data_IF_381383628202
#
_entry.id   IF_381383628202
#
_cell.length_a   1.000
_cell.length_b   1.000
_cell.length_c   1.000
_cell.angle_alpha   90.00
_cell.angle_beta   90.00
_cell.angle_gamma   90.00
#
_symmetry.space_group_name_H-M   'P 1'
#
loop_
_entity.id
_entity.type
_entity.pdbx_description
1 polymer ?
#
# COMPACT_ATOMS: atom_id res chain seq x y z
N UNK A 1 -5.77 7.05 -15.82
CA UNK A 1 -4.29 6.76 -14.59
C UNK A 1 -5.14 5.75 -13.90
N UNK A 2 -4.45 4.70 -14.15
CA UNK A 2 -5.19 3.43 -13.37
C UNK A 2 -4.38 3.42 -11.47
N UNK A 3 -5.57 3.84 -10.92
CA UNK A 3 -5.34 4.12 -9.53
C UNK A 3 -5.88 3.16 -8.91
N UNK A 4 -4.42 2.06 -8.16
CA UNK A 4 -4.81 1.11 -7.18
C UNK A 4 -5.98 1.33 -6.32
N UNK A 5 -6.95 0.80 -6.27
CA UNK A 5 -7.59 1.10 -5.16
C UNK A 5 -7.49 -0.35 -4.37
N UNK A 6 -7.96 -0.25 -3.01
CA UNK A 6 -7.87 -1.19 -2.11
C UNK A 6 -9.06 -1.29 -1.59
N UNK A 7 -9.66 -2.00 -1.03
CA UNK A 7 -10.88 -2.52 -0.06
C UNK A 7 -11.12 -3.10 0.81
N UNK A 8 -11.05 -3.59 1.58
CA UNK A 8 -11.55 -4.41 3.17
C UNK A 8 -11.93 -3.63 4.64
N UNK A 9 -12.25 -4.76 4.96
CA UNK A 9 -13.08 -4.41 6.19
C UNK A 9 -12.24 -5.17 7.68
N UNK A 10 -13.06 -4.70 8.71
CA UNK A 10 -12.65 -4.73 9.96
C UNK A 10 -13.41 -4.74 11.07
N UNK A 11 -13.57 -5.80 11.61
CA UNK A 11 -14.37 -5.56 13.16
C UNK A 11 -13.49 -4.48 14.47
N UNK A 12 -13.70 -4.01 14.71
CA UNK A 12 -13.36 -3.60 15.82
C UNK A 12 -14.19 -3.31 17.09
N UNK A 13 -14.00 -3.45 18.44
CA UNK A 13 -14.42 -3.60 19.89
C UNK A 13 -14.70 -2.31 20.20
N UNK A 14 -15.25 -1.42 19.55
CA UNK A 14 -15.26 0.16 20.21
C UNK A 14 -16.90 0.94 19.60
N UNK A 15 -17.37 1.77 20.38
CA UNK A 15 -18.43 1.93 19.66
C UNK A 15 -18.49 3.40 18.47
N UNK A 16 -19.42 3.50 17.92
CA UNK A 16 -19.06 4.24 16.52
C UNK A 16 -18.88 5.53 16.96
N UNK A 17 -19.23 6.46 17.94
CA UNK A 17 -19.17 7.49 17.96
C UNK A 17 -17.24 8.00 18.55
N UNK A 18 -17.18 6.63 19.37
CA UNK A 18 -15.77 6.92 20.00
C UNK A 18 -14.77 6.38 18.76
N UNK A 19 -14.71 6.02 17.71
CA UNK A 19 -14.42 5.84 16.85
C UNK A 19 -14.07 7.12 16.05
N UNK A 20 -14.71 7.65 15.82
CA UNK A 20 -14.36 8.81 14.79
C UNK A 20 -13.87 10.00 16.09
N UNK A 21 -14.09 9.75 17.21
CA UNK A 21 -14.04 10.96 17.85
C UNK A 21 -11.70 10.13 18.27
N UNK A 22 -11.81 9.21 18.00
CA UNK A 22 -10.61 8.23 18.08
C UNK A 22 -9.71 8.86 17.08
N UNK A 23 -9.99 9.00 15.80
CA UNK A 23 -9.51 9.15 14.60
C UNK A 23 -9.35 10.02 13.87
N UNK A 24 -10.14 11.45 14.55
CA UNK A 24 -10.61 12.97 14.58
C UNK A 24 -8.66 13.29 15.34
N UNK A 25 -9.03 12.86 16.76
CA UNK A 25 -7.43 13.10 17.08
C UNK A 25 -6.17 12.44 16.81
N UNK A 26 -6.23 11.19 16.23
CA UNK A 26 -4.96 10.43 15.89
C UNK A 26 -4.96 11.44 13.85
N UNK A 27 -5.90 11.61 13.04
CA UNK A 27 -5.61 12.58 12.27
C UNK A 27 -5.57 14.28 12.19
N UNK A 28 -5.82 14.20 13.72
CA UNK A 28 -5.08 16.21 14.13
C UNK A 28 -3.85 16.49 14.52
N UNK A 29 -3.33 14.58 15.02
CA UNK A 29 -1.58 14.54 15.64
C UNK A 29 -0.96 14.40 14.32
N UNK A 30 -1.46 13.62 13.54
CA UNK A 30 -1.23 13.66 12.41
C UNK A 30 -1.35 14.75 11.50
N UNK A 31 -1.56 15.67 11.75
CA UNK A 31 -2.21 16.85 11.05
C UNK A 31 -1.48 18.09 11.62
N UNK A 32 -1.32 18.33 12.40
CA UNK A 32 -0.49 19.14 12.78
C UNK A 32 1.22 19.85 12.49
N UNK A 33 0.97 18.85 11.59
CA UNK A 33 2.04 19.07 9.96
C UNK A 33 1.27 19.95 8.90
N UNK A 34 -0.38 19.74 8.78
CA UNK A 34 -0.81 20.31 7.32
C UNK A 34 -0.87 19.57 6.48
N UNK A 35 -0.63 17.83 7.05
CA UNK A 35 -0.79 16.44 5.75
C UNK A 35 -1.91 15.79 5.76
N UNK A 36 -2.90 16.03 6.33
CA UNK A 36 -3.76 15.54 6.59
C UNK A 36 -5.40 16.31 6.97
N UNK A 37 -6.31 16.17 5.88
CA UNK A 37 -8.01 16.13 5.88
C UNK A 37 -8.93 15.17 6.50
N UNK A 38 -9.28 15.39 7.48
CA UNK A 38 -10.43 14.64 8.26
C UNK A 38 -11.65 15.29 7.66
N UNK A 39 -12.19 14.76 6.75
CA UNK A 39 -13.90 15.12 6.93
C UNK A 39 -15.20 13.74 6.95
N UNK A 40 -15.79 14.24 7.93
CA UNK A 40 -17.36 13.31 8.10
C UNK A 40 -17.67 13.63 7.25
N UNK A 41 -18.60 12.54 6.38
CA UNK A 41 -19.11 12.88 5.36
C UNK A 41 -20.90 12.59 5.81
N UNK A 42 -20.81 11.77 6.93
CA UNK A 42 -22.17 11.29 7.43
C UNK A 42 -21.66 11.08 8.87
N UNK A 43 -22.90 10.41 9.88
CA UNK A 43 -23.00 9.38 10.66
C UNK A 43 -22.51 8.07 10.80
N UNK A 44 -22.18 7.72 9.56
CA UNK A 44 -21.59 6.77 9.37
C UNK A 44 -20.50 6.67 9.11
N UNK A 45 -20.03 7.58 7.72
CA UNK A 45 -19.30 7.73 7.21
C UNK A 45 -18.07 9.19 6.78
N UNK A 46 -16.74 8.49 7.08
CA UNK A 46 -15.43 9.39 6.77
C UNK A 46 -14.82 9.40 5.61
N UNK A 47 -14.37 10.92 5.12
CA UNK A 47 -13.28 10.53 4.67
C UNK A 47 -11.78 11.03 4.89
N UNK A 48 -11.12 10.58 4.49
CA UNK A 48 -9.64 11.01 5.21
C UNK A 48 -8.80 11.40 3.45
N UNK A 49 -7.87 12.51 3.24
CA UNK A 49 -7.26 12.60 2.73
C UNK A 49 -6.18 13.06 2.64
N UNK A 50 -4.97 13.29 1.94
CA UNK A 50 -3.66 13.94 1.83
C UNK A 50 -3.48 14.42 0.85
N UNK A 51 -2.97 15.49 0.69
CA UNK A 51 -2.44 16.62 -0.22
C UNK A 51 -0.37 16.38 0.11
N UNK A 52 0.16 15.92 0.79
CA UNK A 52 1.37 16.16 1.49
C UNK A 52 1.88 14.56 2.01
N UNK A 53 2.92 14.59 1.63
CA UNK A 53 3.58 12.61 1.92
C UNK A 53 4.15 13.26 3.74
N UNK A 54 3.63 12.02 4.08
CA UNK A 54 3.77 11.77 5.60
C UNK A 54 4.84 12.10 5.76
N UNK A 55 5.43 11.93 6.81
CA UNK A 55 7.51 11.99 7.66
C UNK A 55 7.62 10.61 6.91
N UNK A 56 7.32 9.59 6.51
CA UNK A 56 7.61 8.23 5.91
C UNK A 56 7.47 8.41 4.29
N UNK A 57 7.51 9.76 3.92
CA UNK A 57 7.32 9.66 2.29
C UNK A 57 5.89 9.01 1.72
N UNK A 58 4.87 9.21 2.48
CA UNK A 58 3.78 8.09 2.01
C UNK A 58 2.21 9.20 1.74
N UNK A 59 1.91 8.90 0.73
CA UNK A 59 0.34 9.66 0.42
C UNK A 59 -0.77 8.81 0.43
N UNK A 60 -1.89 9.21 1.42
CA UNK A 60 -3.00 8.67 1.33
C UNK A 60 -3.83 9.61 0.30
N UNK A 61 -3.83 9.17 -0.81
CA UNK A 61 -4.42 10.07 -2.11
C UNK A 61 -5.91 10.35 -1.95
N UNK A 62 -6.42 9.28 -1.04
CA UNK A 62 -8.19 9.24 -0.56
C UNK A 62 -8.04 7.49 0.05
N UNK A 63 -9.24 8.15 1.26
CA UNK A 63 -9.60 7.17 1.96
C UNK A 63 -11.03 7.06 2.29
N UNK A 64 -11.51 6.09 2.04
CA UNK A 64 -13.04 6.44 2.53
C UNK A 64 -13.47 5.37 3.36
N UNK A 65 -13.93 5.63 4.58
CA UNK A 65 -14.18 4.91 5.71
C UNK A 65 -15.91 4.58 5.78
N UNK A 66 -16.59 3.43 5.92
CA UNK A 66 -18.03 3.28 6.25
C UNK A 66 -17.77 2.54 7.58
N UNK A 67 -18.73 2.97 8.92
CA UNK A 67 -19.11 2.57 9.67
C UNK A 67 -20.46 1.69 9.65
N UNK A 68 -20.69 0.57 10.17
CA UNK A 68 -21.64 0.18 10.47
C UNK A 68 -21.85 -0.53 11.84
N UNK A 69 -23.09 -0.28 12.90
CA UNK A 69 -22.46 -0.82 14.28
C UNK A 69 -22.67 -2.13 14.00
N UNK A 70 -21.97 -2.93 14.37
CA UNK A 70 -22.08 -4.62 14.50
C UNK A 70 -23.00 -5.46 15.74
N UNK A 71 -23.24 -6.00 16.14
CA UNK A 71 -24.63 -6.88 16.87
C UNK A 71 -24.32 -6.97 17.99
N UNK A 72 -22.81 -7.26 18.46
CA UNK A 72 -22.94 -8.09 19.60
C UNK A 72 -21.64 -7.02 20.50
N UNK A 73 -21.74 -5.60 19.87
CA UNK A 73 -20.52 -4.76 21.03
C UNK A 73 -19.55 -4.71 20.23
N UNK A 74 -19.70 -3.98 18.38
CA UNK A 74 -18.39 -3.26 18.14
C UNK A 74 -18.77 -2.32 16.48
N UNK A 75 -17.87 -2.25 15.82
CA UNK A 75 -18.11 -1.50 14.77
C UNK A 75 -17.61 -2.44 13.74
N UNK A 76 -18.26 -2.60 12.41
CA UNK A 76 -17.84 -2.84 11.40
C UNK A 76 -17.47 -1.85 10.73
N UNK A 77 -15.88 -1.88 10.14
CA UNK A 77 -15.51 -0.40 8.87
C UNK A 77 -15.11 -1.45 7.92
N UNK A 78 -15.58 -0.92 7.04
CA UNK A 78 -15.44 -0.97 5.61
C UNK A 78 -14.93 0.18 4.86
N UNK A 79 -13.94 -0.30 4.60
CA UNK A 79 -12.54 0.76 3.91
C UNK A 79 -12.03 0.95 2.56
N UNK A 80 -11.70 2.10 1.96
CA UNK A 80 -11.58 2.12 0.06
C UNK A 80 -10.13 2.93 0.62
N UNK A 81 -9.20 2.76 0.22
CA UNK A 81 -8.01 3.35 -0.12
C UNK A 81 -7.50 3.52 -1.47
N UNK A 82 -6.49 4.57 -2.00
CA UNK A 82 -5.60 4.73 -2.86
C UNK A 82 -4.53 5.04 -2.39
N UNK A 83 -3.30 4.37 -3.29
CA UNK A 83 -2.10 4.49 -3.30
C UNK A 83 -1.18 4.62 -4.42
N UNK A 84 -0.83 5.63 -4.84
CA UNK A 84 -0.06 5.82 -6.34
C UNK A 84 1.53 5.93 -6.04
N UNK A 85 2.06 6.77 -5.74
CA UNK A 85 2.97 7.06 -5.52
C UNK A 85 4.26 5.61 -5.07
N UNK A 86 3.77 5.32 -4.17
CA UNK A 86 5.39 4.29 -4.03
C UNK A 86 4.99 2.67 -4.61
N UNK A 87 3.88 2.41 -5.67
CA UNK A 87 3.31 1.45 -6.28
C UNK A 87 4.51 1.60 -7.74
N UNK A 88 4.52 3.09 -7.92
CA UNK A 88 5.53 3.47 -8.97
C UNK A 88 6.74 3.43 -8.98
N UNK A 89 7.45 3.50 -7.54
CA UNK A 89 8.64 3.80 -6.96
C UNK A 89 9.19 2.40 -6.81
N UNK A 90 8.31 1.54 -6.34
CA UNK A 90 8.86 -0.11 -6.07
C UNK A 90 8.93 -0.50 -7.47
N UNK A 91 8.40 -0.45 -8.34
CA UNK A 91 8.06 -0.74 -10.33
C UNK A 91 9.42 -0.37 -10.32
N UNK A 92 9.65 0.94 -10.48
CA UNK A 92 10.77 1.43 -10.82
C UNK A 92 12.23 1.10 -10.30
N UNK A 93 12.31 1.22 -8.93
CA UNK A 93 13.31 0.68 -8.61
C UNK A 93 13.73 -0.83 -9.08
N UNK A 94 12.89 -1.89 -9.35
CA UNK A 94 12.87 -3.22 -9.79
C UNK A 94 13.17 -3.18 -11.10
N UNK A 95 12.47 -2.51 -11.93
CA UNK A 95 13.10 -2.61 -13.30
C UNK A 95 14.68 -1.81 -13.30
N UNK A 96 15.24 -1.05 -12.47
CA UNK A 96 16.49 -0.41 -12.24
C UNK A 96 17.67 -2.19 -12.09
N UNK A 97 16.87 -2.95 -10.95
CA UNK A 97 17.90 -3.86 -10.65
C UNK A 97 17.32 -4.85 -11.74
N UNK A 98 16.59 -5.25 -12.57
CA UNK A 98 16.45 -5.94 -14.05
C UNK A 98 17.37 -5.80 -14.82
N UNK A 99 17.48 -4.41 -15.10
CA UNK A 99 18.24 -3.49 -16.09
C UNK A 99 19.66 -3.98 -15.43
N UNK A 100 20.45 -3.84 -14.41
CA UNK A 100 21.26 -3.89 -13.83
C UNK A 100 21.96 -5.72 -14.09
N UNK A 101 20.84 -6.30 -13.52
CA UNK A 101 21.19 -7.73 -14.21
C UNK A 101 21.34 -8.09 -15.20
N UNK A 102 20.70 -7.80 -16.36
CA UNK A 102 20.83 -8.17 -17.80
C UNK A 102 22.33 -7.90 -18.34
N UNK A 103 22.38 -6.55 -17.94
CA UNK A 103 23.73 -5.84 -17.58
C UNK A 103 25.01 -7.26 -17.30
N UNK A 104 24.62 -7.40 -16.08
CA UNK A 104 26.14 -8.00 -15.77
C UNK A 104 26.03 -9.67 -16.45
N UNK A 105 24.74 -10.39 -16.69
CA UNK A 105 24.52 -11.55 -17.65
C UNK A 105 24.93 -11.58 -18.81
N UNK A 106 24.95 -9.89 -19.16
CA UNK A 106 25.51 -9.90 -20.94
C UNK A 106 27.01 -10.39 -21.15
N UNK A 107 27.78 -9.21 -20.12
CA UNK A 107 29.26 -9.44 -19.74
C UNK A 107 29.68 -11.24 -19.55
N UNK A 108 28.75 -12.00 -18.71
CA UNK A 108 29.21 -13.11 -18.43
C UNK A 108 28.87 -14.05 -19.69
N UNK A 109 27.99 -14.02 -20.20
CA UNK A 109 27.91 -14.86 -21.86
C UNK A 109 28.76 -14.77 -22.68
N UNK A 110 28.97 -13.61 -22.73
CA UNK A 110 30.56 -13.22 -23.45
C UNK A 110 31.57 -13.83 -23.15
N UNK A 111 31.40 -13.95 -22.22
CA UNK A 111 32.91 -15.11 -21.76
C UNK A 111 32.62 -16.23 -21.78
N UNK A 112 31.72 -16.75 -21.94
CA UNK A 112 31.31 -18.41 -22.36
C UNK A 112 32.29 -18.82 -23.81
N UNK A 113 32.12 -20.02 -23.75
CA UNK A 113 32.64 -20.65 -24.82
C UNK A 113 31.71 -20.39 -26.08
N UNK A 114 32.06 -20.26 -27.40
CA UNK A 114 31.15 -19.99 -28.14
C UNK A 114 30.84 -21.19 -28.79
N UNK A 115 31.03 -22.35 -28.50
CA UNK A 115 30.02 -23.50 -28.57
C UNK A 115 28.52 -23.44 -27.13
N UNK A 116 28.81 -22.47 -26.64
CA UNK A 116 27.08 -22.53 -26.05
C UNK A 116 26.86 -21.12 -25.78
N UNK A 117 27.62 -20.00 -26.50
CA UNK A 117 27.10 -18.66 -25.91
C UNK A 117 25.54 -18.17 -26.81
N UNK A 118 25.41 -18.99 -28.03
CA UNK A 118 24.16 -18.50 -28.83
C UNK A 118 22.92 -18.96 -27.63
N UNK A 119 22.86 -20.47 -27.17
CA UNK A 119 22.22 -21.41 -26.24
C UNK A 119 21.79 -20.33 -25.06
N UNK A 120 22.99 -20.23 -24.80
CA UNK A 120 23.18 -19.00 -23.23
C UNK A 120 22.19 -17.90 -23.40
N UNK A 121 22.74 -17.09 -24.64
CA UNK A 121 22.14 -15.58 -24.77
C UNK A 121 20.29 -15.93 -24.68
N UNK A 122 19.96 -16.95 -25.90
CA UNK A 122 18.59 -17.05 -26.16
C UNK A 122 18.08 -17.40 -24.81
N UNK A 123 18.44 -18.31 -23.79
CA UNK A 123 18.02 -18.81 -22.45
C UNK A 123 17.66 -17.62 -21.82
N UNK A 124 18.91 -16.87 -21.44
CA UNK A 124 18.82 -15.55 -21.10
C UNK A 124 17.94 -14.22 -21.16
N UNK A 125 17.87 -14.71 -22.64
CA UNK A 125 16.33 -13.50 -23.00
C UNK A 125 15.02 -14.00 -22.61
N UNK A 126 14.68 -15.47 -22.78
CA UNK A 126 13.33 -15.49 -22.56
C UNK A 126 13.35 -15.84 -20.82
N UNK A 127 14.50 -16.30 -20.03
CA UNK A 127 14.19 -15.82 -18.51
C UNK A 127 13.88 -14.09 -18.17
N UNK A 128 14.66 -13.23 -19.06
CA UNK A 128 14.22 -11.93 -18.65
C UNK A 128 13.19 -11.61 -18.97
N UNK A 129 13.01 -12.01 -20.20
CA UNK A 129 11.38 -11.66 -20.92
C UNK A 129 10.26 -12.31 -19.81
N UNK A 130 10.55 -13.64 -19.20
CA UNK A 130 9.28 -13.96 -18.73
C UNK A 130 9.43 -13.19 -17.36
N UNK A 131 10.43 -12.71 -16.13
CA UNK A 131 10.48 -12.30 -15.36
C UNK A 131 9.95 -10.68 -15.29
N UNK A 132 10.61 -10.13 -16.69
CA UNK A 132 9.61 -8.44 -16.95
C UNK A 132 8.24 -8.50 -17.19
N UNK A 133 7.58 -9.65 -17.47
CA UNK A 133 5.82 -9.84 -17.60
C UNK A 133 5.66 -10.28 -16.11
N UNK A 134 5.88 -11.41 -15.09
CA UNK A 134 5.38 -11.80 -13.93
C UNK A 134 5.91 -11.16 -12.67
N UNK A 135 6.96 -9.67 -13.06
CA UNK A 135 7.17 -9.24 -11.84
C UNK A 135 6.75 -8.31 -11.54
N UNK A 136 6.31 -7.56 -12.66
CA UNK A 136 5.27 -6.23 -11.90
C UNK A 136 3.64 -6.87 -11.29
N UNK A 137 3.50 -7.72 -11.70
CA UNK A 137 2.34 -8.64 -11.49
C UNK A 137 2.50 -9.16 -9.60
N UNK A 138 3.76 -9.74 -9.85
CA UNK A 138 4.10 -10.18 -8.18
C UNK A 138 4.06 -8.94 -7.09
N UNK A 139 4.97 -7.66 -7.58
CA UNK A 139 5.18 -6.50 -7.04
C UNK A 139 3.27 -5.94 -7.21
N UNK A 140 2.96 -5.78 -7.90
CA UNK A 140 1.64 -5.91 -7.34
C UNK A 140 1.03 -6.13 -6.56
N UNK A 141 0.81 -7.59 -6.28
CA UNK A 141 0.24 -8.47 -5.37
C UNK A 141 0.92 -8.08 -3.80
N UNK A 142 1.90 -8.03 -4.14
CA UNK A 142 3.02 -7.87 -2.54
C UNK A 142 2.61 -6.27 -2.23
N UNK A 143 2.41 -5.35 -3.03
CA UNK A 143 2.21 -4.22 -3.12
C UNK A 143 0.69 -4.16 -1.91
N UNK A 144 -0.49 -5.17 -3.02
CA UNK A 144 -1.85 -4.74 -2.41
C UNK A 144 -1.81 -5.69 -0.59
N UNK A 145 -1.36 -6.67 -0.72
CA UNK A 145 -0.97 -7.11 0.69
C UNK A 145 0.09 -6.57 1.59
N UNK A 146 0.90 -5.92 1.47
CA UNK A 146 1.61 -4.91 2.39
C UNK A 146 0.52 -3.60 2.70
N UNK A 147 -0.14 -3.25 1.39
CA UNK A 147 -0.69 -1.46 1.87
C UNK A 147 -1.96 -1.69 2.98
N UNK A 148 -2.88 -3.09 2.43
CA UNK A 148 -4.02 -3.58 2.80
C UNK A 148 -3.78 -4.21 4.80
N UNK A 149 -2.42 -4.37 5.24
CA UNK A 149 -2.04 -4.97 6.59
C UNK A 149 -1.40 -3.72 7.15
N UNK A 150 -0.56 -2.60 6.74
CA UNK A 150 -0.83 -1.38 7.17
C UNK A 150 -1.74 -0.43 7.27
N UNK A 151 -2.35 -0.26 6.60
CA UNK A 151 -3.90 0.55 6.97
C UNK A 151 -5.02 -0.36 7.99
N UNK A 152 -4.55 -1.88 7.93
CA UNK A 152 -5.41 -2.49 9.22
C UNK A 152 -5.16 -2.35 10.33
N UNK A 153 -3.58 -1.73 10.36
CA UNK A 153 -2.62 -2.25 11.76
C UNK A 153 -2.97 -0.59 12.00
N UNK A 154 -2.94 0.24 11.23
CA UNK A 154 -3.59 1.84 11.93
C UNK A 154 -4.69 1.88 12.33
N UNK A 155 -5.83 1.06 11.25
CA UNK A 155 -7.17 0.72 12.18
C UNK A 155 -7.27 -0.24 13.39
N UNK A 156 -6.63 -0.68 13.89
CA UNK A 156 -6.28 -1.42 14.82
C UNK A 156 -5.39 -0.71 15.75
N UNK A 157 -4.78 -0.30 15.74
CA UNK A 157 -3.77 0.77 16.70
C UNK A 157 -4.42 2.38 16.89
N UNK A 158 -5.51 3.15 15.94
CA UNK A 158 -6.76 3.80 17.05
C UNK A 158 -7.16 2.92 18.08
N UNK A 159 -7.91 1.95 17.90
CA UNK A 159 -8.46 1.02 18.61
C UNK A 159 -8.24 1.19 19.87
N UNK A 160 -6.54 1.03 20.01
CA UNK A 160 -6.04 0.64 21.30
C UNK A 160 -5.48 1.75 22.03
N UNK A 161 -5.31 3.37 21.02
CA UNK A 161 -5.51 4.58 21.44
C UNK A 161 -6.37 4.83 22.63
N UNK A 162 -7.58 4.08 22.28
CA UNK A 162 -8.67 4.44 23.22
C UNK A 162 -9.01 3.31 24.44
N UNK A 163 -8.29 2.48 24.25
CA UNK A 163 -7.67 2.05 25.63
C UNK A 163 -6.43 1.90 26.82
N UNK A 164 -5.99 2.74 26.56
CA UNK A 164 -4.89 3.54 26.77
C UNK A 164 -5.11 4.78 27.56
N UNK A 165 -6.09 5.58 27.13
CA UNK A 165 -6.94 7.11 27.24
C UNK A 165 -7.87 6.86 28.53
N UNK A 166 -8.09 5.42 29.18
CA UNK A 166 -8.79 5.18 30.10
C UNK A 166 -8.08 4.83 31.01
#
# INVERSE_FOLDING_TARGET
>A
MFTPVFQGELDLPLDNDSFFQSLEKVASRMGKEGRYTFSRTSSVSARISSTHLNPFGYTFNDATLTVEPASEKGIHIRYRVSFIKWFLAMLFLSFQILIAFSILMFFYVRRLPSGIQGSALVSFFIAVTFWALIWPLVMTVIYRVLMARMFRTLLKSIALFKRLDN
#
